data_IF_665924288646
#
_entry.id   IF_665924288646
#
_cell.length_a   1.000
_cell.length_b   1.000
_cell.length_c   1.000
_cell.angle_alpha   90.00
_cell.angle_beta   90.00
_cell.angle_gamma   90.00
#
_symmetry.space_group_name_H-M   'P 1'
#
loop_
_entity.id
_entity.type
_entity.pdbx_description
1 polymer ?
#
# COMPACT_ATOMS: atom_id res chain seq x y z
N UNK A 1 48.46 4.69 28.28
CA UNK A 1 47.26 4.33 28.28
C UNK A 1 46.22 5.32 28.27
N UNK A 2 45.76 5.67 27.50
CA UNK A 2 45.11 4.98 25.75
C UNK A 2 44.35 6.32 25.60
N UNK A 3 45.02 6.90 24.41
CA UNK A 3 44.84 6.27 22.90
C UNK A 3 43.02 7.07 22.59
N UNK A 4 43.74 8.41 22.06
CA UNK A 4 42.94 9.32 21.32
C UNK A 4 43.44 9.03 19.54
N UNK A 5 42.62 8.78 18.42
CA UNK A 5 43.35 8.58 17.02
C UNK A 5 42.75 10.17 16.74
N UNK A 6 43.76 11.07 16.58
CA UNK A 6 44.22 12.30 15.90
C UNK A 6 44.08 11.63 14.56
N UNK A 7 43.28 12.93 13.49
CA UNK A 7 43.40 12.55 12.11
C UNK A 7 43.88 13.99 11.90
N UNK A 8 44.62 13.84 11.72
CA UNK A 8 45.39 15.52 10.62
C UNK A 8 45.81 14.60 9.25
N UNK A 9 45.63 15.04 8.03
CA UNK A 9 45.96 14.45 6.83
C UNK A 9 45.48 14.83 5.72
N UNK A 10 45.38 16.20 4.79
CA UNK A 10 45.44 16.23 3.25
C UNK A 10 44.12 16.65 2.85
N UNK A 11 43.32 18.14 3.07
CA UNK A 11 43.62 19.41 2.50
C UNK A 11 42.98 18.83 0.88
N UNK A 12 42.32 18.25 0.78
CA UNK A 12 41.33 19.23 -0.80
C UNK A 12 39.58 18.65 -0.48
N UNK A 13 39.32 19.63 0.19
CA UNK A 13 37.45 19.12 0.29
C UNK A 13 37.25 19.61 -1.25
N UNK A 14 37.21 18.26 -1.97
CA UNK A 14 36.02 18.43 -3.00
C UNK A 14 34.96 19.43 -2.65
N UNK A 15 34.44 20.77 -2.61
CA UNK A 15 32.95 20.91 -2.38
C UNK A 15 32.24 19.98 -4.34
N UNK A 16 32.00 19.28 -3.30
CA UNK A 16 31.10 18.56 -4.08
C UNK A 16 29.45 19.18 -4.60
N UNK A 17 29.23 19.72 -5.58
CA UNK A 17 28.17 20.82 -5.60
C UNK A 17 26.85 20.01 -5.32
N UNK A 18 25.57 20.99 -4.73
CA UNK A 18 24.61 20.13 -4.50
C UNK A 18 23.87 19.09 -5.50
N UNK A 19 24.43 19.49 -6.80
CA UNK A 19 24.10 18.78 -8.23
C UNK A 19 24.61 17.56 -8.26
N UNK A 20 25.67 17.08 -7.73
CA UNK A 20 26.73 16.35 -8.17
C UNK A 20 26.48 15.13 -6.97
N UNK A 21 25.54 15.37 -5.55
CA UNK A 21 24.95 14.49 -4.60
C UNK A 21 23.57 13.83 -4.98
N UNK A 22 22.99 14.19 -6.03
CA UNK A 22 21.51 13.14 -6.41
C UNK A 22 21.85 12.02 -7.14
N UNK A 23 21.97 11.04 -6.81
CA UNK A 23 21.92 9.35 -7.57
C UNK A 23 20.33 9.66 -7.96
N UNK A 24 20.48 8.95 -9.01
CA UNK A 24 19.29 9.37 -10.10
C UNK A 24 18.37 7.93 -9.58
N UNK A 25 16.87 8.18 -10.25
CA UNK A 25 15.84 6.98 -9.48
C UNK A 25 16.52 5.60 -9.78
N UNK A 26 17.12 5.19 -11.31
CA UNK A 26 17.51 3.96 -11.59
C UNK A 26 18.57 3.48 -11.08
N UNK A 27 19.88 4.54 -10.80
CA UNK A 27 20.93 3.81 -9.61
C UNK A 27 20.66 3.52 -8.40
N UNK A 28 19.48 4.28 -7.67
CA UNK A 28 19.20 3.79 -6.18
C UNK A 28 18.27 2.61 -6.23
N UNK A 29 17.56 2.80 -7.67
CA UNK A 29 16.35 1.38 -7.45
C UNK A 29 17.13 0.26 -7.92
N UNK A 30 18.31 0.08 -8.46
CA UNK A 30 19.59 -0.96 -8.72
C UNK A 30 20.05 -0.84 -7.55
N UNK A 31 20.66 0.14 -6.82
CA UNK A 31 20.90 0.23 -5.11
C UNK A 31 20.17 -1.08 -4.41
N UNK A 32 18.91 -0.43 -4.60
CA UNK A 32 17.54 -1.06 -3.39
C UNK A 32 17.84 -2.37 -3.47
N UNK A 33 17.49 -2.48 -4.95
CA UNK A 33 16.72 -4.35 -5.66
C UNK A 33 17.92 -4.77 -5.15
N UNK A 34 19.32 -4.51 -5.20
CA UNK A 34 20.57 -5.32 -4.54
C UNK A 34 20.61 -5.81 -3.15
N UNK A 35 19.87 -4.85 -2.11
CA UNK A 35 19.65 -4.89 -0.79
C UNK A 35 18.61 -5.79 -0.49
N UNK A 36 17.30 -5.50 -1.21
CA UNK A 36 16.39 -6.91 -1.03
C UNK A 36 16.85 -7.80 -1.53
N UNK A 37 17.15 -8.27 -3.00
CA UNK A 37 17.96 -9.68 -3.27
C UNK A 37 19.01 -10.34 -2.62
N UNK A 38 20.06 -9.49 -1.66
CA UNK A 38 21.28 -10.20 -0.83
C UNK A 38 20.78 -10.11 0.69
N UNK A 39 18.96 -9.81 1.00
CA UNK A 39 18.50 -9.81 1.95
C UNK A 39 18.41 -11.27 2.40
N UNK A 40 19.45 -12.17 3.73
CA UNK A 40 18.87 -13.68 3.56
C UNK A 40 17.56 -13.71 4.69
N UNK A 41 17.06 -12.81 5.08
CA UNK A 41 16.19 -12.77 5.68
C UNK A 41 14.48 -13.01 5.39
N UNK A 42 14.59 -12.41 4.03
CA UNK A 42 13.50 -12.83 3.22
C UNK A 42 13.30 -14.24 2.31
N UNK A 43 14.47 -15.18 2.62
CA UNK A 43 14.87 -16.13 2.22
C UNK A 43 14.17 -16.49 0.41
N UNK A 44 14.44 -15.14 -0.26
CA UNK A 44 13.87 -15.26 -2.16
C UNK A 44 14.68 -16.46 -2.35
N UNK A 45 14.18 -17.35 -3.33
CA UNK A 45 14.46 -17.99 -3.63
C UNK A 45 15.84 -18.07 -4.85
N UNK A 46 16.73 -18.99 -5.06
CA UNK A 46 17.69 -18.89 -6.02
C UNK A 46 17.77 -18.39 -7.29
N UNK A 47 16.84 -18.92 -8.05
CA UNK A 47 15.52 -19.21 -9.10
C UNK A 47 15.31 -17.20 -9.24
N UNK A 48 15.18 -16.56 -8.64
CA UNK A 48 14.97 -14.99 -8.16
C UNK A 48 16.00 -14.59 -8.53
N UNK A 49 17.07 -14.53 -7.51
CA UNK A 49 18.53 -13.76 -6.92
C UNK A 49 19.32 -13.50 -8.14
N UNK A 50 19.46 -15.01 -8.78
CA UNK A 50 20.52 -15.56 -10.14
C UNK A 50 20.59 -14.32 -10.76
N UNK A 51 19.31 -13.99 -11.19
CA UNK A 51 19.23 -13.13 -12.40
C UNK A 51 19.01 -11.98 -12.39
N UNK A 52 19.50 -11.21 -11.07
CA UNK A 52 19.14 -9.41 -10.42
C UNK A 52 19.64 -8.59 -11.78
N UNK A 53 21.20 -9.21 -11.97
CA UNK A 53 21.54 -8.31 -13.36
C UNK A 53 20.90 -8.09 -15.08
N UNK A 54 19.71 -9.07 -15.33
CA UNK A 54 18.68 -8.71 -16.27
C UNK A 54 18.22 -7.75 -16.35
N UNK A 55 17.97 -7.18 -14.96
CA UNK A 55 17.20 -6.10 -14.70
C UNK A 55 17.58 -4.36 -14.80
N UNK A 56 16.93 -4.20 -15.41
CA UNK A 56 17.33 -2.46 -16.08
C UNK A 56 16.38 -1.39 -15.82
N UNK A 57 16.72 -0.23 -15.24
CA UNK A 57 15.86 0.95 -14.66
C UNK A 57 16.18 1.68 -16.20
N UNK A 58 15.09 2.18 -16.35
CA UNK A 58 14.98 3.02 -17.31
C UNK A 58 13.93 4.02 -17.25
N UNK A 59 13.62 5.70 -18.07
CA UNK A 59 15.27 6.19 -18.17
C UNK A 59 16.00 6.71 -17.17
N UNK A 60 17.06 6.78 -17.63
CA UNK A 60 18.01 7.62 -16.10
C UNK A 60 17.51 9.30 -16.30
N UNK A 61 16.91 8.76 -14.87
CA UNK A 61 16.18 10.43 -14.54
C UNK A 61 16.80 10.84 -13.38
N UNK A 62 16.23 12.01 -12.47
CA UNK A 62 16.76 12.48 -10.93
C UNK A 62 15.20 11.72 -10.48
N UNK A 63 15.27 12.65 -9.32
CA UNK A 63 13.82 12.57 -8.39
C UNK A 63 12.77 13.75 -9.19
N UNK A 64 11.67 13.42 -9.28
CA UNK A 64 10.14 14.19 -9.83
C UNK A 64 9.11 14.09 -9.09
N UNK A 65 8.98 13.38 -7.66
CA UNK A 65 7.93 13.77 -6.95
C UNK A 65 8.62 14.40 -6.00
N UNK A 66 8.09 15.20 -5.13
CA UNK A 66 8.31 16.35 -3.93
C UNK A 66 8.73 15.80 -2.61
N UNK A 67 9.16 14.52 -2.64
CA UNK A 67 9.14 14.01 -1.21
C UNK A 67 10.84 13.73 -0.69
N UNK A 68 11.23 13.75 0.35
CA UNK A 68 12.53 13.82 1.07
C UNK A 68 12.69 11.67 0.80
N UNK A 69 11.56 10.93 0.33
CA UNK A 69 11.85 9.80 0.84
C UNK A 69 11.80 9.11 -0.21
N UNK A 70 12.72 7.94 -0.68
CA UNK A 70 12.92 7.56 -1.58
C UNK A 70 11.76 6.23 -2.47
N UNK A 71 10.65 7.07 -2.47
CA UNK A 71 9.53 6.17 -2.94
C UNK A 71 9.64 5.65 -3.95
N UNK A 72 10.07 6.80 -5.32
CA UNK A 72 10.18 6.37 -6.69
C UNK A 72 10.99 5.27 -6.59
N UNK A 73 12.66 5.14 -6.21
CA UNK A 73 13.67 4.54 -6.09
C UNK A 73 13.16 2.32 -5.47
N UNK A 74 12.52 3.21 -4.24
CA UNK A 74 12.20 1.79 -3.91
C UNK A 74 10.79 1.00 -5.06
N UNK A 75 9.95 1.63 -4.94
CA UNK A 75 8.62 1.60 -5.88
C UNK A 75 9.37 0.66 -7.52
N UNK A 76 10.45 1.06 -8.18
CA UNK A 76 11.28 0.50 -8.85
C UNK A 76 12.15 -0.85 -8.54
N UNK A 77 12.45 -0.58 -7.51
CA UNK A 77 13.19 -1.44 -7.35
C UNK A 77 12.01 -3.26 -7.11
N UNK A 78 11.02 -2.63 -6.38
CA UNK A 78 10.04 -3.42 -6.40
C UNK A 78 9.18 -3.92 -7.53
N UNK A 79 9.01 -3.49 -8.20
CA UNK A 79 8.69 -3.81 -9.32
C UNK A 79 9.87 -4.58 -10.27
N UNK A 80 11.42 -4.34 -10.40
CA UNK A 80 12.12 -5.10 -10.45
C UNK A 80 11.92 -6.86 -9.89
N UNK A 81 11.86 -6.82 -8.19
CA UNK A 81 11.38 -7.84 -7.72
C UNK A 81 10.08 -8.65 -8.76
N UNK A 82 9.15 -8.15 -8.65
CA UNK A 82 7.91 -8.63 -9.28
C UNK A 82 8.26 -9.41 -10.51
N UNK A 83 9.37 -8.59 -11.76
CA UNK A 83 9.72 -9.13 -12.79
C UNK A 83 10.78 -10.32 -12.88
N UNK A 84 11.56 -10.39 -11.65
CA UNK A 84 12.30 -11.54 -11.43
C UNK A 84 11.54 -12.98 -11.04
N UNK A 85 10.50 -12.81 -10.19
CA UNK A 85 9.34 -13.70 -9.74
C UNK A 85 8.47 -13.92 -10.85
N UNK A 86 7.93 -13.45 -11.64
CA UNK A 86 7.66 -13.22 -12.88
C UNK A 86 8.43 -14.62 -13.80
N UNK A 87 9.58 -14.24 -14.80
CA UNK A 87 10.43 -14.86 -14.88
C UNK A 87 10.77 -16.16 -14.54
N UNK A 88 11.04 -16.70 -13.03
CA UNK A 88 11.37 -17.77 -11.96
C UNK A 88 10.01 -18.47 -12.82
N UNK A 89 8.58 -18.12 -12.43
CA UNK A 89 7.59 -18.52 -12.63
C UNK A 89 7.57 -19.42 -14.01
N UNK A 90 7.91 -18.43 -15.57
CA UNK A 90 7.79 -19.16 -16.74
C UNK A 90 8.76 -19.30 -16.54
N UNK A 91 10.07 -19.58 -16.05
CA UNK A 91 11.18 -20.74 -16.68
C UNK A 91 10.46 -22.46 -15.46
N UNK A 92 10.15 -22.35 -14.76
CA UNK A 92 9.59 -23.15 -13.99
C UNK A 92 8.31 -24.12 -14.73
N UNK A 93 7.76 -23.22 -15.03
CA UNK A 93 6.03 -23.27 -15.42
C UNK A 93 6.63 -24.55 -16.88
N UNK A 94 6.75 -23.56 -17.74
CA UNK A 94 7.11 -23.01 -19.27
C UNK A 94 8.14 -23.66 -20.20
N UNK A 95 8.65 -23.93 -19.23
CA UNK A 95 10.36 -24.13 -19.70
C UNK A 95 10.71 -22.93 -20.59
N UNK A 96 10.82 -21.87 -19.83
CA UNK A 96 10.87 -20.81 -20.78
C UNK A 96 12.40 -20.71 -20.11
N UNK A 97 13.26 -20.34 -21.52
CA UNK A 97 15.41 -19.71 -21.15
C UNK A 97 15.22 -18.62 -20.24
N UNK A 98 16.59 -18.39 -20.25
CA UNK A 98 16.96 -17.16 -19.22
C UNK A 98 16.51 -15.95 -19.78
N UNK A 99 15.95 -15.05 -18.56
CA UNK A 99 15.53 -14.16 -18.90
C UNK A 99 16.82 -13.01 -19.36
N UNK A 100 16.67 -12.59 -20.94
CA UNK A 100 17.76 -11.52 -21.32
C UNK A 100 17.94 -10.43 -21.20
N UNK A 101 16.48 -9.79 -20.35
CA UNK A 101 16.26 -8.59 -20.03
C UNK A 101 14.95 -8.19 -19.31
N UNK A 102 15.01 -7.46 -18.01
CA UNK A 102 13.48 -7.24 -17.85
C UNK A 102 14.23 -5.48 -17.75
N UNK A 103 12.89 -4.88 -18.02
CA UNK A 103 13.34 -3.65 -17.89
C UNK A 103 11.79 -2.91 -17.05
N UNK A 104 12.38 -2.22 -16.54
CA UNK A 104 11.63 -1.40 -15.50
C UNK A 104 11.40 0.19 -16.22
N UNK A 105 10.62 0.62 -16.36
CA UNK A 105 10.04 2.19 -17.02
C UNK A 105 9.67 2.97 -15.47
N UNK A 106 10.62 3.39 -14.95
CA UNK A 106 10.92 4.48 -13.64
C UNK A 106 9.67 5.26 -13.63
N UNK A 107 9.23 5.70 -14.25
CA UNK A 107 7.77 6.78 -14.89
C UNK A 107 6.93 5.93 -14.29
N UNK A 108 6.49 4.88 -14.89
CA UNK A 108 5.52 3.79 -14.85
C UNK A 108 5.44 3.30 -13.58
N UNK A 109 6.45 2.86 -13.08
CA UNK A 109 6.42 2.12 -11.43
C UNK A 109 6.03 3.13 -10.58
N UNK A 110 6.81 4.84 -10.60
CA UNK A 110 6.73 5.62 -9.71
C UNK A 110 5.15 6.26 -9.89
N UNK A 111 4.25 6.49 -11.04
CA UNK A 111 3.36 6.39 -11.15
C UNK A 111 2.14 5.42 -10.47
N UNK A 112 2.50 4.44 -10.84
CA UNK A 112 1.61 3.21 -9.75
C UNK A 112 1.25 3.33 -8.42
N UNK A 113 1.84 4.40 -7.97
CA UNK A 113 1.76 4.72 -6.40
C UNK A 113 0.85 5.35 -6.28
N UNK A 114 0.63 6.50 -7.53
CA UNK A 114 -0.67 7.41 -7.73
C UNK A 114 -1.87 6.92 -8.55
N UNK A 115 -1.76 5.91 -8.57
CA UNK A 115 -2.59 4.80 -9.84
C UNK A 115 -4.25 5.51 -9.83
N UNK A 116 -4.37 5.84 -8.64
CA UNK A 116 -6.15 5.91 -8.42
C UNK A 116 -6.54 7.50 -8.74
N UNK A 117 -5.18 8.37 -8.86
CA UNK A 117 -5.95 9.50 -9.28
C UNK A 117 -5.57 9.82 -10.84
N UNK A 118 -5.00 8.68 -11.61
CA UNK A 118 -4.56 8.68 -12.76
C UNK A 118 -6.18 7.64 -13.47
N UNK A 119 -6.54 7.07 -12.69
CA UNK A 119 -7.52 6.04 -13.05
C UNK A 119 -8.65 7.02 -14.00
N UNK A 120 -8.87 6.66 -15.23
CA UNK A 120 -10.03 7.01 -15.99
C UNK A 120 -11.09 6.33 -16.59
N UNK A 121 -12.09 6.66 -16.60
CA UNK A 121 -13.59 6.06 -17.60
C UNK A 121 -13.77 6.59 -18.39
N UNK A 122 -13.41 6.04 -19.28
CA UNK A 122 -14.28 6.44 -21.23
C UNK A 122 -13.67 8.00 -21.42
N UNK A 123 -12.03 8.23 -20.76
CA UNK A 123 -11.17 9.72 -20.63
C UNK A 123 -11.70 10.63 -19.57
N UNK A 124 -12.53 10.68 -18.58
CA UNK A 124 -13.20 11.06 -17.63
C UNK A 124 -12.21 10.45 -16.43
N UNK A 125 -11.85 11.67 -15.77
CA UNK A 125 -11.14 10.81 -14.21
C UNK A 125 -12.80 10.30 -13.44
N UNK A 126 -12.32 9.37 -12.57
CA UNK A 126 -13.14 8.24 -11.66
C UNK A 126 -14.37 9.45 -11.33
N UNK A 127 -14.26 10.42 -10.23
CA UNK A 127 -14.78 11.21 -9.89
C UNK A 127 -16.00 12.43 -11.31
N UNK A 128 -15.41 11.81 -12.16
CA UNK A 128 -16.47 12.70 -13.17
C UNK A 128 -16.96 11.36 -13.83
N UNK A 129 -17.26 10.39 -13.73
CA UNK A 129 -17.32 9.61 -14.58
C UNK A 129 -18.59 9.07 -14.05
N UNK A 130 -19.14 8.49 -15.51
CA UNK A 130 -20.98 8.22 -15.27
C UNK A 130 -20.76 6.97 -14.36
N UNK A 131 -19.84 6.41 -13.95
CA UNK A 131 -19.71 5.27 -13.33
C UNK A 131 -20.04 5.73 -11.68
N UNK A 132 -19.63 6.87 -10.82
CA UNK A 132 -20.13 7.57 -9.67
C UNK A 132 -21.32 7.38 -9.35
N UNK A 133 -22.65 6.92 -9.99
CA UNK A 133 -23.97 7.21 -9.46
C UNK A 133 -24.20 5.27 -9.14
N UNK A 134 -23.29 4.39 -9.80
CA UNK A 134 -23.72 2.96 -9.64
C UNK A 134 -22.91 2.31 -7.98
N UNK A 135 -21.97 3.02 -7.92
CA UNK A 135 -20.88 2.70 -6.63
C UNK A 135 -21.23 3.80 -5.54
N UNK A 136 -22.31 4.62 -5.39
CA UNK A 136 -22.29 5.55 -4.29
C UNK A 136 -22.77 4.68 -2.51
N UNK A 137 -23.80 3.42 -3.20
CA UNK A 137 -23.62 2.46 -1.84
C UNK A 137 -22.15 1.94 -1.50
N UNK A 138 -21.38 2.19 -1.75
CA UNK A 138 -19.85 1.78 -0.88
C UNK A 138 -19.43 2.76 -0.26
N UNK A 139 -19.80 4.22 -0.52
CA UNK A 139 -20.05 5.07 0.25
C UNK A 139 -20.60 5.78 1.59
N UNK A 140 -21.14 4.35 2.30
CA UNK A 140 -22.00 4.53 3.05
C UNK A 140 -21.91 5.18 4.19
N UNK A 141 -20.57 5.93 4.48
CA UNK A 141 -20.10 6.74 5.44
C UNK A 141 -19.83 8.44 5.09
N UNK A 142 -20.21 8.37 3.56
CA UNK A 142 -20.31 10.01 3.33
C UNK A 142 -19.06 10.30 3.09
N UNK A 143 -17.49 9.71 3.06
CA UNK A 143 -16.47 10.48 2.75
C UNK A 143 -16.49 11.15 1.49
N UNK A 144 -17.65 10.89 0.64
CA UNK A 144 -17.62 12.34 -0.50
C UNK A 144 -17.49 13.70 -0.05
N UNK A 145 -19.00 13.87 0.64
CA UNK A 145 -18.99 15.12 1.91
C UNK A 145 -17.23 16.13 1.92
N UNK A 146 -17.33 17.22 1.33
CA UNK A 146 -16.62 17.69 1.53
C UNK A 146 -15.24 17.96 3.20
N UNK A 147 -16.79 18.34 3.69
CA UNK A 147 -16.42 18.44 5.44
C UNK A 147 -15.49 16.84 5.56
N UNK A 148 -16.54 16.04 5.51
CA UNK A 148 -15.93 15.23 6.14
C UNK A 148 -14.60 14.06 5.60
N UNK A 149 -14.58 14.64 4.12
CA UNK A 149 -13.44 13.89 3.57
C UNK A 149 -11.92 15.03 4.16
N UNK A 150 -12.10 15.87 4.44
CA UNK A 150 -11.11 17.08 4.88
C UNK A 150 -10.73 16.73 6.49
N UNK A 151 -11.77 16.01 6.85
CA UNK A 151 -11.22 15.38 8.61
C UNK A 151 -9.72 14.52 8.69
N UNK A 152 -9.70 14.32 7.54
CA UNK A 152 -8.33 13.03 7.62
C UNK A 152 -6.99 14.16 6.85
N UNK A 153 -6.47 14.68 7.93
CA UNK A 153 -5.26 15.75 7.68
C UNK A 153 -4.48 16.24 9.14
N UNK A 154 -3.46 16.48 8.68
CA UNK A 154 -2.45 16.70 9.84
C UNK A 154 -2.65 18.23 10.59
N UNK A 155 -3.13 18.69 11.76
CA UNK A 155 -3.23 19.59 12.74
C UNK A 155 -1.74 20.13 13.42
N UNK A 156 -1.82 20.98 13.91
CA UNK A 156 -0.61 21.42 14.82
C UNK A 156 -1.89 21.41 16.28
N UNK A 157 -0.86 21.01 17.32
CA UNK A 157 -1.55 20.66 18.52
C UNK A 157 -1.05 21.50 19.90
N UNK A 158 -1.62 21.77 20.59
CA UNK A 158 -1.30 22.83 21.73
C UNK A 158 0.06 22.76 22.27
N UNK A 159 0.58 21.47 22.36
CA UNK A 159 1.92 21.05 22.81
C UNK A 159 3.21 20.88 21.85
N UNK A 160 2.83 21.91 20.75
CA UNK A 160 3.41 21.98 19.60
C UNK A 160 4.12 20.93 18.69
N UNK A 161 3.02 19.76 18.83
CA UNK A 161 3.21 18.65 18.08
C UNK A 161 2.36 18.69 16.59
N UNK A 162 2.37 17.26 16.19
CA UNK A 162 1.80 17.26 14.96
C UNK A 162 1.08 16.05 15.40
N UNK A 163 -0.67 16.00 14.75
CA UNK A 163 -1.31 15.00 15.29
C UNK A 163 -2.18 14.85 13.61
N UNK A 164 -2.14 13.47 13.05
CA UNK A 164 -3.19 13.03 12.22
C UNK A 164 -4.26 12.69 12.70
N UNK A 165 -5.38 13.82 12.30
CA UNK A 165 -6.42 13.25 12.65
C UNK A 165 -6.97 12.06 11.08
N UNK A 166 -7.73 10.84 11.58
CA UNK A 166 -8.53 10.15 10.52
C UNK A 166 -9.89 9.82 10.59
N UNK A 167 -10.51 10.10 9.22
CA UNK A 167 -11.86 9.58 9.53
C UNK A 167 -12.49 8.31 8.99
N UNK A 168 -11.31 7.54 8.03
CA UNK A 168 -11.32 6.07 7.93
C UNK A 168 -12.53 6.18 6.65
N UNK A 169 -13.32 4.96 6.80
CA UNK A 169 -14.21 4.98 5.76
C UNK A 169 -16.02 5.70 6.34
N UNK A 170 -15.64 6.32 7.77
CA UNK A 170 -16.71 6.96 8.26
C UNK A 170 -16.20 7.72 9.52
N UNK A 171 -16.17 9.30 8.70
CA UNK A 171 -15.66 10.45 9.61
C UNK A 171 -17.10 10.55 11.22
N UNK A 172 -18.16 10.04 11.38
CA UNK A 172 -18.63 10.25 12.49
C UNK A 172 -18.17 10.41 13.88
N UNK A 173 -17.61 8.94 14.07
CA UNK A 173 -16.64 8.91 15.60
C UNK A 173 -15.96 10.18 15.71
N UNK A 174 -15.07 10.44 14.45
CA UNK A 174 -13.77 11.72 14.63
C UNK A 174 -14.70 12.65 15.08
N UNK A 175 -15.62 12.89 14.35
CA UNK A 175 -16.23 14.66 14.52
C UNK A 175 -16.88 14.20 15.54
N UNK A 176 -17.87 13.60 15.86
CA UNK A 176 -18.16 13.26 17.87
C UNK A 176 -17.12 13.41 18.55
N UNK A 177 -15.98 12.73 18.53
CA UNK A 177 -14.82 13.15 19.35
C UNK A 177 -14.15 14.83 19.77
N UNK A 178 -14.37 15.78 18.32
CA UNK A 178 -14.29 16.84 18.75
C UNK A 178 -15.54 17.33 18.61
N UNK A 179 -16.56 17.12 19.19
CA UNK A 179 -17.94 18.16 19.33
C UNK A 179 -18.10 18.62 18.19
N UNK A 180 -18.23 18.12 17.42
CA UNK A 180 -18.15 18.94 15.34
C UNK A 180 -19.65 18.08 15.48
N UNK A 181 -20.90 18.65 14.45
CA UNK A 181 -21.97 18.42 13.53
C UNK A 181 -21.51 17.08 12.64
N UNK A 182 -22.08 16.49 12.13
CA UNK A 182 -21.72 15.54 11.19
C UNK A 182 -21.81 15.84 9.69
N UNK A 183 -22.48 17.01 9.36
CA UNK A 183 -22.86 17.29 8.44
C UNK A 183 -22.94 18.78 8.23
N UNK A 184 -22.00 19.41 7.00
CA UNK A 184 -21.97 20.71 6.65
C UNK A 184 -22.36 20.93 5.61
N UNK A 185 -23.57 21.46 4.61
CA UNK A 185 -23.53 20.95 3.26
C UNK A 185 -23.64 22.69 2.84
N UNK A 186 -23.12 23.28 3.87
CA UNK A 186 -22.93 24.80 3.67
C UNK A 186 -21.56 25.12 3.52
N UNK A 187 -20.49 23.71 3.58
CA UNK A 187 -19.50 23.87 3.17
C UNK A 187 -19.00 22.68 2.51
N UNK A 188 -19.69 22.40 1.09
CA UNK A 188 -19.53 21.40 0.29
C UNK A 188 -18.90 22.16 -1.42
N UNK A 189 -18.24 21.69 -1.44
CA UNK A 189 -17.08 22.40 -2.50
C UNK A 189 -15.44 22.41 -2.72
N UNK A 190 -14.64 22.60 -3.44
CA UNK A 190 -13.01 22.83 -3.04
C UNK A 190 -13.10 24.36 -2.61
N UNK A 191 -13.57 25.10 -2.55
CA UNK A 191 -13.61 26.52 -2.41
C UNK A 191 -13.94 26.61 -0.45
N UNK A 192 -14.44 25.50 -0.26
CA UNK A 192 -14.27 25.59 1.26
C UNK A 192 -13.43 24.21 2.23
N UNK A 193 -12.46 24.44 1.21
CA UNK A 193 -11.50 23.37 1.87
C UNK A 193 -10.59 23.89 3.07
N UNK A 194 -10.28 25.24 2.84
CA UNK A 194 -9.43 25.73 3.95
C UNK A 194 -10.41 26.37 4.88
N UNK A 195 -11.62 26.72 4.83
CA UNK A 195 -12.61 27.14 5.56
C UNK A 195 -13.07 25.95 6.85
N UNK A 196 -12.91 24.56 5.99
CA UNK A 196 -13.03 23.59 6.75
C UNK A 196 -11.77 23.49 7.90
N UNK A 197 -10.20 23.26 7.01
CA UNK A 197 -9.26 22.93 7.51
C UNK A 197 -9.08 23.88 9.20
N UNK A 198 -9.14 24.67 8.55
CA UNK A 198 -9.44 26.34 10.15
C UNK A 198 -10.36 25.59 11.17
N UNK A 199 -11.32 25.01 10.50
CA UNK A 199 -12.44 24.25 11.79
C UNK A 199 -11.85 23.23 12.64
N UNK A 200 -10.63 22.32 12.16
CA UNK A 200 -10.70 21.24 12.68
C UNK A 200 -9.51 21.76 13.19
N UNK A 201 -8.20 22.32 13.19
CA UNK A 201 -7.62 23.26 13.16
C UNK A 201 -7.45 23.94 14.45
N UNK A 202 -8.37 24.62 14.43
CA UNK A 202 -8.27 25.73 15.56
C UNK A 202 -8.94 24.35 17.03
N UNK A 203 -9.51 23.87 16.31
CA UNK A 203 -10.16 22.38 17.84
C UNK A 203 -8.92 21.80 18.29
N UNK A 204 -7.99 20.96 17.31
CA UNK A 204 -7.06 20.90 17.63
C UNK A 204 -5.34 21.26 18.68
N UNK A 205 -5.16 22.42 17.87
CA UNK A 205 -4.40 23.59 18.63
C UNK A 205 -5.01 23.63 20.22
N UNK A 206 -5.91 23.36 20.26
CA UNK A 206 -6.73 23.40 21.85
C UNK A 206 -6.45 22.18 22.77
N UNK A 207 -5.93 21.06 22.10
CA UNK A 207 -5.59 19.66 22.79
C UNK A 207 -3.98 19.08 22.42
N UNK A 208 -3.54 18.73 23.54
CA UNK A 208 -2.41 17.98 23.67
C UNK A 208 -2.38 16.98 22.55
N UNK A 209 -1.36 16.51 22.30
CA UNK A 209 -1.17 14.99 21.04
C UNK A 209 -1.32 13.62 21.87
N UNK A 210 -1.03 13.72 22.83
CA UNK A 210 -1.40 12.21 23.71
C UNK A 210 -2.80 12.30 24.41
N UNK A 211 -3.58 12.88 24.81
CA UNK A 211 -4.82 13.13 25.11
C UNK A 211 -5.81 12.83 23.64
N UNK A 212 -5.54 13.22 22.34
CA UNK A 212 -5.91 13.02 20.87
C UNK A 212 -5.58 11.63 20.82
N UNK A 213 -4.47 11.49 20.70
CA UNK A 213 -4.08 9.50 20.49
C UNK A 213 -4.73 8.62 21.57
N UNK A 214 -4.94 8.87 22.63
CA UNK A 214 -5.80 8.18 23.74
C UNK A 214 -6.82 8.29 23.37
N UNK A 215 -8.05 9.59 23.42
CA UNK A 215 -8.97 9.48 22.77
C UNK A 215 -9.50 8.82 21.90
N UNK A 216 -8.74 9.26 20.31
CA UNK A 216 -8.92 8.74 19.51
C UNK A 216 -8.75 7.16 19.37
N UNK A 217 -7.81 6.41 19.76
CA UNK A 217 -7.68 5.31 20.03
C UNK A 217 -8.24 4.30 21.04
N UNK A 218 -8.29 4.34 21.99
CA UNK A 218 -8.93 4.12 23.13
C UNK A 218 -10.34 4.23 23.26
N UNK A 219 -10.70 5.31 23.02
CA UNK A 219 -12.63 5.94 23.33
C UNK A 219 -13.78 5.59 22.41
N UNK A 220 -12.69 6.21 21.03
CA UNK A 220 -13.75 6.11 19.72
C UNK A 220 -13.32 5.46 18.81
N UNK A 221 -12.23 4.45 19.12
CA UNK A 221 -11.75 2.85 18.25
C UNK A 221 -11.98 3.93 16.73
N UNK A 222 -11.08 5.06 16.78
CA UNK A 222 -10.80 5.68 15.71
C UNK A 222 -9.26 6.10 15.38
N UNK A 223 -8.97 5.67 14.40
CA UNK A 223 -7.83 5.85 13.84
C UNK A 223 -7.11 7.08 14.00
N UNK A 224 -6.36 7.41 14.64
CA UNK A 224 -5.31 8.63 15.00
C UNK A 224 -3.90 8.59 15.55
N UNK A 225 -3.01 9.57 15.02
CA UNK A 225 -1.47 9.51 15.49
C UNK A 225 -0.87 10.60 15.41
N UNK A 226 -0.12 10.64 16.84
CA UNK A 226 0.60 11.57 16.49
C UNK A 226 2.23 11.53 15.95
N UNK A 227 1.99 12.51 15.09
CA UNK A 227 3.55 12.71 13.77
C UNK A 227 4.82 12.87 15.02
N UNK A 228 5.70 11.27 14.83
CA UNK A 228 6.70 11.42 15.49
C UNK A 228 8.24 11.53 14.44
N UNK A 229 9.69 11.74 14.71
CA UNK A 229 10.45 11.38 13.74
C UNK A 229 10.48 9.67 14.18
N UNK A 230 11.86 9.04 13.60
CA UNK A 230 12.20 7.87 13.61
C UNK A 230 12.50 7.59 14.70
N UNK A 231 13.16 8.28 15.43
CA UNK A 231 13.87 7.88 17.16
C UNK A 231 12.51 7.86 17.80
N UNK A 232 11.65 8.76 17.78
CA UNK A 232 10.69 8.66 18.38
C UNK A 232 9.67 7.75 18.17
N UNK A 233 9.14 7.35 17.51
CA UNK A 233 8.60 5.71 17.02
C UNK A 233 9.33 4.59 17.38
N UNK A 234 10.96 4.98 17.32
CA UNK A 234 11.71 3.58 17.65
C UNK A 234 11.24 3.39 19.14
N UNK A 235 11.14 4.24 20.13
CA UNK A 235 11.33 4.59 21.63
C UNK A 235 9.40 4.14 22.02
N UNK A 236 8.53 4.07 21.03
CA UNK A 236 7.51 3.65 21.30
C UNK A 236 7.45 1.94 21.30
N UNK A 237 6.41 1.48 22.13
CA UNK A 237 6.23 0.21 22.16
C UNK A 237 6.21 -1.17 21.08
N UNK A 238 5.07 0.09 20.05
CA UNK A 238 4.66 -0.34 18.40
C UNK A 238 6.33 -0.28 17.79
N UNK A 239 6.82 0.60 18.30
CA UNK A 239 8.44 1.15 17.36
C UNK A 239 9.25 0.06 17.77
N UNK A 240 9.55 -0.41 18.88
CA UNK A 240 10.45 -1.59 19.63
C UNK A 240 10.19 -2.97 18.85
N UNK A 241 8.79 -3.52 19.01
CA UNK A 241 8.20 -4.22 18.64
C UNK A 241 8.06 -4.53 17.21
N UNK A 242 8.59 -3.60 16.11
CA UNK A 242 8.05 -3.94 14.34
C UNK A 242 9.03 -3.34 13.90
N UNK A 243 9.93 -2.18 14.09
CA UNK A 243 11.61 -1.85 13.88
C UNK A 243 12.99 -2.78 13.31
N UNK A 244 13.10 -3.41 14.09
CA UNK A 244 13.67 -4.80 14.17
C UNK A 244 12.92 -5.85 12.42
N UNK A 245 11.51 -6.22 12.90
CA UNK A 245 10.89 -7.08 11.66
C UNK A 245 11.29 -6.83 10.04
N UNK A 246 11.23 -8.13 9.82
CA UNK A 246 11.55 -8.17 8.08
C UNK A 246 10.45 -7.67 7.50
N UNK A 247 10.71 -7.63 6.24
CA UNK A 247 9.85 -7.14 5.25
C UNK A 247 8.79 -7.38 5.12
N UNK A 248 8.31 -8.98 5.71
CA UNK A 248 7.81 -10.16 5.19
C UNK A 248 8.10 -11.15 5.70
N UNK A 249 7.31 -12.83 6.74
CA UNK A 249 7.30 -13.51 7.14
C UNK A 249 7.22 -14.82 6.26
N UNK A 250 7.66 -15.81 6.45
CA UNK A 250 7.25 -16.79 5.44
C UNK A 250 6.79 -17.77 6.60
N UNK A 251 5.92 -18.61 6.90
CA UNK A 251 6.17 -19.30 7.92
C UNK A 251 4.83 -20.59 6.95
N UNK A 252 5.63 -22.17 6.98
CA UNK A 252 5.28 -23.32 6.87
C UNK A 252 3.73 -23.65 7.14
N UNK A 253 2.83 -23.94 6.74
CA UNK A 253 1.76 -24.55 7.60
C UNK A 253 1.56 -25.45 8.02
N UNK A 254 2.37 -26.56 7.09
CA UNK A 254 2.83 -27.87 7.18
C UNK A 254 4.07 -28.57 6.15
N UNK A 255 4.60 -29.29 7.56
CA UNK A 255 6.13 -29.85 7.20
C UNK A 255 6.07 -30.98 5.44
N UNK A 256 4.95 -31.28 5.60
CA UNK A 256 4.68 -32.85 4.72
C UNK A 256 4.21 -32.86 3.17
N UNK A 257 3.10 -31.90 3.27
CA UNK A 257 2.59 -31.80 2.00
C UNK A 257 3.44 -31.39 0.75
N UNK A 258 3.30 -32.56 -0.15
CA UNK A 258 3.65 -31.94 -1.71
C UNK A 258 3.90 -30.97 -2.23
N UNK A 259 4.61 -30.58 -2.91
CA UNK A 259 4.34 -29.15 -3.73
C UNK A 259 3.06 -29.49 -4.68
N UNK A 260 2.50 -28.62 -5.10
CA UNK A 260 0.79 -28.53 -5.81
C UNK A 260 1.80 -28.30 -7.18
N UNK A 261 1.13 -28.84 -8.46
CA UNK A 261 1.90 -29.14 -9.46
C UNK A 261 0.97 -27.83 -10.09
N UNK A 262 1.75 -27.31 -11.38
CA UNK A 262 0.71 -26.59 -11.74
C UNK A 262 -0.15 -26.55 -12.29
N UNK A 263 -1.37 -25.31 -12.39
CA UNK A 263 -2.81 -25.79 -13.20
C UNK A 263 -1.99 -25.66 -14.74
N UNK A 264 -3.05 -26.67 -15.22
CA UNK A 264 -3.40 -26.47 -16.87
C UNK A 264 -3.48 -25.17 -17.28
N UNK A 265 -3.27 -24.58 -18.07
CA UNK A 265 -4.25 -23.45 -18.92
C UNK A 265 -3.39 -22.99 -20.07
N UNK A 266 -4.95 -22.99 -20.88
CA UNK A 266 -4.77 -23.69 -22.20
C UNK A 266 -4.55 -22.14 -22.97
N UNK A 267 -5.19 -21.04 -22.06
CA UNK A 267 -5.78 -19.64 -22.93
C UNK A 267 -4.15 -18.55 -23.02
N UNK A 268 -3.09 -18.43 -22.14
CA UNK A 268 -1.96 -17.52 -22.52
C UNK A 268 -0.69 -18.20 -21.18
N UNK A 269 0.68 -17.83 -21.69
CA UNK A 269 1.91 -18.30 -21.23
C UNK A 269 1.51 -17.01 -19.96
N UNK A 270 0.95 -16.61 -19.47
CA UNK A 270 1.28 -15.38 -18.83
C UNK A 270 1.88 -16.43 -16.88
N UNK A 271 2.61 -15.81 -16.29
CA UNK A 271 3.15 -16.92 -15.03
C UNK A 271 2.20 -17.50 -14.18
N UNK A 272 1.29 -16.77 -14.14
CA UNK A 272 0.03 -17.10 -13.25
C UNK A 272 -1.42 -17.55 -14.04
N UNK A 273 -1.05 -17.78 -15.05
CA UNK A 273 -2.27 -18.57 -15.74
C UNK A 273 -3.01 -18.90 -14.88
N UNK A 274 -4.46 -19.19 -14.89
CA UNK A 274 -4.85 -20.40 -14.48
C UNK A 274 -4.96 -20.66 -12.78
N UNK A 275 -4.17 -19.89 -11.98
CA UNK A 275 -3.86 -19.81 -10.17
C UNK A 275 -5.36 -19.42 -9.90
N UNK A 276 -5.75 -19.82 -9.07
CA UNK A 276 -7.35 -19.03 -8.87
C UNK A 276 -6.84 -18.44 -7.36
N UNK A 277 -7.91 -17.27 -6.71
CA UNK A 277 -6.94 -16.04 -5.90
C UNK A 277 -8.26 -15.78 -5.64
N UNK A 278 -8.00 -15.94 -3.98
CA UNK A 278 -9.86 -15.10 -3.34
C UNK A 278 -8.80 -14.16 -2.78
N UNK A 279 -9.47 -13.03 -2.72
CA UNK A 279 -8.57 -12.11 -2.21
C UNK A 279 -10.20 -11.56 -1.25
N UNK A 280 -9.69 -11.41 0.26
CA UNK A 280 -10.13 -11.59 1.15
C UNK A 280 -9.84 -9.65 1.72
N UNK A 281 -9.47 -8.94 1.30
CA UNK A 281 -8.48 -7.61 1.29
C UNK A 281 -9.51 -6.01 0.78
N UNK A 282 -9.04 -5.36 1.80
CA UNK A 282 -9.94 -3.63 1.54
C UNK A 282 -8.77 -2.91 1.02
N UNK A 283 -10.16 -1.73 0.33
CA UNK A 283 -8.77 -0.43 0.48
C UNK A 283 -7.86 -0.49 -0.48
N UNK A 284 -6.38 -0.44 -0.17
CA UNK A 284 -5.45 -0.29 -1.16
C UNK A 284 -3.96 -1.48 -0.81
N UNK A 285 -4.01 -1.56 -0.09
CA UNK A 285 -2.73 -2.72 0.31
C UNK A 285 -2.74 -4.09 -0.68
N UNK A 286 -3.79 -4.61 0.46
CA UNK A 286 -3.80 -6.01 -0.06
C UNK A 286 -4.35 -5.93 -1.38
N UNK A 287 -5.87 -4.98 -2.36
CA UNK A 287 -5.97 -5.08 -3.39
C UNK A 287 -5.11 -4.74 -4.29
N UNK A 288 -3.79 -3.98 -4.21
CA UNK A 288 -3.15 -3.85 -5.11
C UNK A 288 -2.08 -4.96 -5.42
N UNK A 289 -2.04 -5.86 -4.42
CA UNK A 289 -1.04 -7.37 -4.50
C UNK A 289 -1.81 -8.23 -5.36
N UNK A 290 -3.35 -8.35 -5.30
CA UNK A 290 -4.07 -9.19 -5.56
C UNK A 290 -4.76 -8.81 -7.31
N UNK A 291 -4.71 -7.25 -7.39
CA UNK A 291 -4.28 -6.77 -9.03
C UNK A 291 -2.92 -6.79 -9.51
N UNK A 292 -1.76 -7.05 -9.30
CA UNK A 292 -0.75 -7.39 -9.41
C UNK A 292 -1.01 -8.76 -9.91
N UNK A 293 -1.21 -10.10 -9.26
CA UNK A 293 -1.50 -10.78 -9.62
C UNK A 293 -2.67 -11.91 -10.67
N UNK A 294 -3.53 -10.70 -10.74
CA UNK A 294 -4.34 -10.51 -11.77
C UNK A 294 -3.67 -10.23 -13.09
N UNK A 295 -2.53 -9.08 -12.80
CA UNK A 295 -1.84 -8.56 -14.20
C UNK A 295 -1.16 -9.61 -14.64
N UNK A 296 -0.65 -10.51 -14.09
CA UNK A 296 0.15 -11.89 -14.35
C UNK A 296 -0.57 -13.08 -14.68
N UNK A 297 -2.18 -12.84 -14.97
CA UNK A 297 -3.02 -13.72 -15.17
C UNK A 297 -3.38 -14.54 -14.18
N UNK A 298 -3.37 -14.69 -12.95
CA UNK A 298 -4.08 -14.82 -11.94
C UNK A 298 -5.52 -15.10 -12.36
N UNK A 299 -6.51 -16.09 -11.99
CA UNK A 299 -8.27 -15.71 -11.90
C UNK A 299 -8.72 -15.18 -10.50
N UNK A 300 -8.26 -13.90 -10.35
CA UNK A 300 -8.84 -13.25 -9.04
C UNK A 300 -10.14 -12.81 -8.84
N UNK A 301 -10.99 -14.11 -7.82
CA UNK A 301 -11.93 -13.21 -7.10
C UNK A 301 -11.77 -12.28 -5.84
N UNK A 302 -12.28 -11.30 -5.57
CA UNK A 302 -12.83 -10.72 -4.31
C UNK A 302 -13.91 -10.68 -4.21
N UNK A 303 -13.86 -10.76 -2.89
CA UNK A 303 -15.11 -10.64 -1.85
C UNK A 303 -15.16 -9.80 -0.80
N UNK A 304 -16.47 -8.70 -1.17
CA UNK A 304 -17.04 -7.61 -0.91
C UNK A 304 -18.18 -7.59 -0.37
N UNK A 305 -18.83 -6.79 0.36
CA UNK A 305 -20.39 -6.86 0.40
C UNK A 305 -20.87 -5.45 0.55
N UNK A 306 -21.98 -5.05 0.35
CA UNK A 306 -22.74 -3.94 0.37
C UNK A 306 -23.42 -3.32 1.51
N UNK A 307 -23.08 -4.18 2.65
CA UNK A 307 -23.32 -3.79 4.13
C UNK A 307 -22.40 -3.44 4.95
N UNK A 308 -21.40 -2.93 4.13
CA UNK A 308 -20.08 -2.33 5.02
C UNK A 308 -19.84 -1.03 3.58
N UNK A 309 -18.77 0.26 4.40
CA UNK A 309 -18.68 0.81 3.87
C UNK A 309 -17.55 0.58 2.74
N UNK A 310 -16.73 0.67 2.03
CA UNK A 310 -15.41 1.12 1.25
C UNK A 310 -15.03 1.91 0.64
N UNK A 311 -13.86 2.16 -0.06
CA UNK A 311 -12.88 3.05 -0.65
C UNK A 311 -13.35 3.53 -1.96
N UNK A 312 -14.47 4.08 -2.35
CA UNK A 312 -14.46 3.75 -4.25
C UNK A 312 -13.67 4.11 -5.06
N UNK A 313 -12.92 5.10 -4.91
CA UNK A 313 -11.51 5.61 -6.27
C UNK A 313 -10.74 4.49 -5.34
N UNK A 314 -10.38 4.19 -4.85
CA UNK A 314 -9.55 2.47 -4.52
C UNK A 314 -10.16 1.35 -5.38
N UNK A 315 -11.50 0.94 -4.59
CA UNK A 315 -11.92 -0.12 -5.46
C UNK A 315 -11.91 0.00 -6.78
N UNK A 316 -12.27 0.77 -7.91
CA UNK A 316 -12.24 1.35 -9.12
C UNK A 316 -10.74 1.16 -9.70
N UNK A 317 -9.75 1.74 -8.83
CA UNK A 317 -8.06 1.25 -9.34
C UNK A 317 -7.89 0.11 -9.16
N UNK A 318 -8.20 -0.81 -7.77
CA UNK A 318 -7.51 -2.26 -7.55
C UNK A 318 -8.60 -3.16 -7.46
N UNK A 319 -9.99 -3.06 -8.38
CA UNK A 319 -10.37 -3.95 -9.16
C UNK A 319 -9.83 -4.41 -10.33
N UNK A 320 -9.00 -3.58 -11.30
CA UNK A 320 -8.71 -3.87 -12.63
C UNK A 320 -8.16 -5.44 -12.59
N UNK A 321 -8.70 -6.13 -13.74
CA UNK A 321 -8.43 -7.45 -14.22
C UNK A 321 -8.90 -8.69 -13.04
N UNK A 322 -9.59 -8.34 -12.15
CA UNK A 322 -10.27 -9.57 -11.31
C UNK A 322 -11.59 -8.75 -11.36
N UNK A 323 -12.57 -10.14 -10.90
CA UNK A 323 -13.82 -10.49 -10.62
C UNK A 323 -14.42 -9.78 -8.85
N UNK A 324 -15.54 -9.63 -8.63
CA UNK A 324 -16.24 -9.63 -7.45
C UNK A 324 -17.16 -10.26 -7.14
N UNK A 325 -17.26 -10.23 -5.72
CA UNK A 325 -18.75 -11.43 -5.33
C UNK A 325 -18.78 -10.92 -3.98
N UNK A 326 -20.17 -10.31 -4.25
CA UNK A 326 -20.57 -9.59 -2.83
C UNK A 326 -21.42 -10.72 -2.09
N UNK A 327 -20.86 -11.08 -1.43
CA UNK A 327 -21.07 -12.17 -0.12
C UNK A 327 -20.77 -11.68 1.26
N UNK A 328 -22.17 -11.73 2.18
CA UNK A 328 -22.54 -11.11 3.06
C UNK A 328 -22.08 -12.52 4.44
N UNK A 329 -20.67 -12.47 4.93
CA UNK A 329 -20.26 -13.26 5.98
C UNK A 329 -21.24 -13.19 7.19
N UNK A 330 -21.64 -12.41 7.50
CA UNK A 330 -22.43 -12.16 8.57
C UNK A 330 -23.56 -13.33 8.46
N UNK A 331 -23.98 -13.71 7.25
CA UNK A 331 -24.95 -15.06 7.48
C UNK A 331 -24.76 -16.45 6.98
N UNK A 332 -25.32 -17.25 7.63
CA UNK A 332 -24.92 -18.88 7.19
C UNK A 332 -24.89 -19.31 6.16
N UNK A 333 -25.34 -18.37 5.34
CA UNK A 333 -25.28 -18.82 3.55
C UNK A 333 -23.76 -18.27 3.19
N UNK A 334 -23.57 -16.83 3.45
CA UNK A 334 -22.70 -16.43 3.23
C UNK A 334 -21.23 -16.87 3.34
N UNK A 335 -21.23 -17.51 4.77
CA UNK A 335 -20.39 -18.24 5.55
C UNK A 335 -19.76 -20.15 4.76
N UNK A 336 -21.12 -20.12 4.36
CA UNK A 336 -21.21 -21.87 3.35
C UNK A 336 -20.53 -21.41 1.77
N UNK A 337 -20.98 -20.07 1.18
CA UNK A 337 -20.14 -19.93 0.45
C UNK A 337 -18.75 -19.72 0.15
N UNK A 338 -18.52 -19.76 1.28
CA UNK A 338 -16.82 -18.76 1.38
C UNK A 338 -16.17 -20.36 1.79
N UNK A 339 -16.59 -20.93 2.87
CA UNK A 339 -16.46 -22.56 2.84
C UNK A 339 -15.75 -23.25 1.14
N UNK A 340 -17.07 -23.44 0.43
CA UNK A 340 -16.57 -24.00 -0.79
C UNK A 340 -15.94 -22.95 -1.72
N UNK A 341 -15.72 -21.75 -1.48
CA UNK A 341 -14.86 -20.88 -2.59
C UNK A 341 -13.38 -21.50 -1.88
N UNK A 342 -13.25 -21.70 -0.39
CA UNK A 342 -11.69 -22.01 -0.23
C UNK A 342 -11.48 -23.39 -0.62
N UNK A 343 -12.30 -24.18 -0.98
CA UNK A 343 -11.80 -25.51 -1.38
C UNK A 343 -11.33 -25.20 -3.07
N UNK A 344 -11.60 -24.12 -3.50
CA UNK A 344 -11.42 -24.10 -5.00
C UNK A 344 -10.39 -23.42 -5.09
N UNK A 345 -9.49 -22.11 -4.09
CA UNK A 345 -8.74 -21.32 -4.05
C UNK A 345 -7.46 -21.79 -3.85
N UNK A 346 -6.38 -21.50 -4.84
CA UNK A 346 -4.90 -21.92 -4.59
C UNK A 346 -3.83 -21.45 -3.63
N UNK A 347 -4.33 -19.82 -3.74
CA UNK A 347 -4.30 -18.62 -3.10
C UNK A 347 -5.12 -17.69 -2.41
N UNK A 348 -4.72 -17.59 -0.98
CA UNK A 348 -5.67 -16.73 0.07
C UNK A 348 -4.68 -15.21 0.50
N UNK A 349 -5.39 -14.44 -0.26
CA UNK A 349 -4.86 -13.09 0.22
C UNK A 349 -5.85 -12.39 1.41
N UNK A 350 -5.61 -12.30 2.43
CA UNK A 350 -5.90 -11.74 3.51
C UNK A 350 -6.06 -10.48 4.29
N UNK A 351 -6.56 -9.44 4.61
CA UNK A 351 -6.09 -8.26 4.92
C UNK A 351 -7.37 -7.90 6.23
N UNK A 352 -7.88 -8.84 6.66
CA UNK A 352 -8.66 -8.88 7.97
C UNK A 352 -7.87 -9.18 9.39
N UNK A 353 -8.48 -8.45 10.38
CA UNK A 353 -7.28 -8.77 11.84
C UNK A 353 -7.77 -9.89 12.36
N UNK A 354 -6.42 -10.68 13.25
CA UNK A 354 -6.59 -11.97 13.57
C UNK A 354 -7.96 -12.34 14.35
N UNK A 355 -8.79 -12.96 14.67
CA UNK A 355 -9.87 -13.37 15.45
C UNK A 355 -11.28 -13.15 13.93
N UNK A 356 -11.03 -12.69 13.16
CA UNK A 356 -12.27 -12.75 11.95
C UNK A 356 -12.84 -13.56 11.41
N UNK A 357 -11.48 -15.07 11.14
CA UNK A 357 -12.33 -16.56 10.98
C UNK A 357 -12.34 -17.20 11.68
N UNK A 358 -12.31 -17.33 13.01
CA UNK A 358 -13.05 -18.00 14.13
C UNK A 358 -14.10 -17.58 14.38
#
# INVERSE_FOLDING_TARGET
MDGKPQFEGDGVRRTISPEDLRSSIPSDAKRILAILIKNADLKMPAAVTEHASCVTFTPNISSFLPTPMKMSESASAMWGCIGLFASAVCRDRYNAGEPKRIVVDVYSATLMLCSVFLFQVNGKVFTESQVVPRAIHLDSGRNRETYRNVVSNIYKTMDNRYFHLHGSLNATPTLHMLDLPEHRPDLEGNEHIEAIKDIYRDIVAKRDSMSLEVEANERWLQPGATCRTVDEYAATSHGRANIEEPLYMIYKAHEQLPPTPWPHSQVCDRPLAGIRVLDLTKVIAGPTVTRVLALMGADVLRMSTDTQPDAFPFVADGQIGKRDANINLKTPEGKRQLDELFKEADVIVNSYRPGVFE
#
